data_IF_687654514741
#
_entry.id   IF_687654514741
#
_cell.length_a   1.000
_cell.length_b   1.000
_cell.length_c   1.000
_cell.angle_alpha   90.00
_cell.angle_beta   90.00
_cell.angle_gamma   90.00
#
_symmetry.space_group_name_H-M   'P 1'
#
loop_
_entity.id
_entity.type
_entity.pdbx_description
1 polymer ?
#
# COMPACT_ATOMS: atom_id res chain seq x y z
N UNK A 1 -4.05 -28.81 -29.87
CA UNK A 1 -2.64 -27.83 -30.85
C UNK A 1 -3.60 -27.90 -32.03
N UNK A 2 -4.03 -26.67 -31.80
CA UNK A 2 -4.50 -26.70 -33.87
C UNK A 2 -3.60 -25.90 -34.81
N UNK A 3 -3.35 -26.54 -35.53
CA UNK A 3 -2.26 -26.11 -36.68
C UNK A 3 -2.77 -24.89 -37.60
N UNK A 4 -2.31 -23.63 -37.49
CA UNK A 4 -2.75 -22.39 -37.66
C UNK A 4 -2.00 -22.57 -39.48
N UNK A 5 -2.60 -22.05 -40.17
CA UNK A 5 -3.00 -22.08 -41.76
C UNK A 5 -1.99 -20.77 -41.65
N UNK A 6 -0.88 -20.99 -43.04
CA UNK A 6 -0.26 -20.26 -42.99
C UNK A 6 -0.80 -19.39 -43.93
N UNK A 7 -0.81 -17.81 -43.21
CA UNK A 7 -1.73 -16.89 -44.10
C UNK A 7 -0.57 -15.70 -45.12
N UNK A 8 -0.76 -15.59 -45.95
CA UNK A 8 0.08 -14.79 -47.22
C UNK A 8 0.69 -13.47 -46.67
N UNK A 9 1.74 -13.22 -47.52
CA UNK A 9 2.96 -12.29 -46.98
C UNK A 9 2.39 -10.88 -46.81
N UNK A 10 1.41 -10.63 -47.77
CA UNK A 10 0.40 -9.08 -47.90
C UNK A 10 -0.66 -9.50 -46.26
N UNK A 11 -1.41 -10.57 -46.14
CA UNK A 11 -1.77 -10.95 -44.94
C UNK A 11 -1.01 -10.67 -43.34
N UNK A 12 0.09 -10.91 -43.17
CA UNK A 12 1.01 -10.38 -42.47
C UNK A 12 1.09 -8.98 -42.33
N UNK A 13 1.67 -8.93 -43.90
CA UNK A 13 1.59 -6.92 -43.58
C UNK A 13 0.74 -6.00 -43.02
N UNK A 14 -0.72 -6.65 -43.00
CA UNK A 14 -1.46 -5.78 -42.84
C UNK A 14 -2.29 -5.72 -41.54
N UNK A 15 -1.84 -6.87 -41.20
CA UNK A 15 -2.91 -7.69 -39.59
C UNK A 15 -1.88 -7.24 -38.51
N UNK A 16 -0.32 -6.89 -39.01
CA UNK A 16 0.81 -7.39 -37.83
C UNK A 16 0.56 -8.22 -36.86
N UNK A 17 1.57 -8.42 -36.34
CA UNK A 17 1.30 -9.77 -34.84
C UNK A 17 0.36 -9.12 -33.70
N UNK A 18 -0.42 -10.34 -34.17
CA UNK A 18 -1.49 -9.88 -32.98
C UNK A 18 -0.97 -9.77 -31.67
N UNK A 19 -1.61 -9.06 -30.63
CA UNK A 19 -0.38 -8.80 -29.42
C UNK A 19 -1.07 -10.43 -28.88
N UNK A 20 -0.05 -11.36 -28.88
CA UNK A 20 -0.24 -12.58 -28.09
C UNK A 20 -0.85 -12.46 -26.55
N UNK A 21 -2.08 -12.89 -25.77
CA UNK A 21 -2.05 -12.78 -24.34
C UNK A 21 -1.04 -12.86 -23.46
N UNK A 22 0.24 -13.85 -23.54
CA UNK A 22 1.42 -13.72 -23.03
C UNK A 22 2.09 -12.11 -23.03
N UNK A 23 2.11 -11.31 -24.19
CA UNK A 23 2.92 -10.37 -24.07
C UNK A 23 1.58 -9.08 -23.98
N UNK A 24 0.54 -9.07 -23.81
CA UNK A 24 -0.58 -8.56 -23.12
C UNK A 24 -0.42 -8.16 -20.96
N UNK A 25 0.01 -9.55 -20.95
CA UNK A 25 -0.49 -10.05 -19.61
C UNK A 25 1.57 -9.94 -18.89
N UNK A 26 2.55 -9.46 -19.80
CA UNK A 26 4.15 -9.25 -20.00
C UNK A 26 3.89 -7.84 -19.73
N UNK A 27 3.00 -7.36 -20.33
CA UNK A 27 2.77 -5.43 -19.72
C UNK A 27 1.84 -4.78 -18.53
N UNK A 28 2.28 -5.73 -18.09
CA UNK A 28 0.82 -5.52 -16.68
C UNK A 28 1.74 -4.86 -15.50
N UNK A 29 1.46 -4.22 -14.53
CA UNK A 29 2.66 -3.68 -13.39
C UNK A 29 2.53 -5.26 -12.54
N UNK A 30 3.82 -5.56 -12.05
CA UNK A 30 4.20 -6.53 -11.24
C UNK A 30 4.31 -6.25 -9.54
N UNK A 31 4.48 -4.92 -9.35
CA UNK A 31 4.35 -4.70 -8.07
C UNK A 31 3.40 -2.85 -8.09
N UNK A 32 3.64 -2.29 -6.61
CA UNK A 32 2.50 -0.96 -6.63
C UNK A 32 3.65 0.05 -7.52
N UNK A 33 4.90 -0.11 -6.93
CA UNK A 33 5.82 0.82 -7.64
C UNK A 33 5.79 1.14 -9.62
N UNK A 34 5.61 -0.06 -10.17
CA UNK A 34 5.04 -0.04 -11.43
C UNK A 34 3.43 0.09 -11.89
N UNK A 35 2.69 0.12 -10.85
CA UNK A 35 1.58 0.41 -11.12
C UNK A 35 1.36 1.83 -10.87
N UNK A 36 2.11 2.79 -10.10
CA UNK A 36 2.15 3.85 -9.83
C UNK A 36 2.62 4.59 -11.43
N UNK A 37 3.60 4.32 -11.91
CA UNK A 37 4.25 4.41 -13.21
C UNK A 37 3.20 4.41 -14.31
N UNK A 38 2.81 3.38 -14.35
CA UNK A 38 1.60 2.73 -15.44
C UNK A 38 0.19 3.87 -15.25
N UNK A 39 -0.35 4.10 -13.79
CA UNK A 39 -1.38 5.13 -13.73
C UNK A 39 -0.92 6.04 -14.65
N UNK A 40 0.28 6.83 -13.87
CA UNK A 40 0.83 8.27 -13.95
C UNK A 40 1.01 8.48 -15.90
N UNK A 41 1.64 7.23 -16.42
CA UNK A 41 2.12 7.24 -17.84
C UNK A 41 0.40 6.81 -18.77
N UNK A 42 -0.02 5.62 -18.34
CA UNK A 42 -1.47 5.22 -19.62
C UNK A 42 -2.63 6.08 -19.02
N UNK A 43 -2.71 6.66 -17.99
CA UNK A 43 -3.77 7.11 -17.60
C UNK A 43 -3.72 9.05 -17.38
N UNK A 44 -2.96 9.53 -17.69
CA UNK A 44 -2.67 10.87 -17.36
C UNK A 44 -3.70 11.69 -17.50
N UNK A 45 -4.10 12.06 -18.52
CA UNK A 45 -5.25 13.13 -18.89
C UNK A 45 -6.29 12.55 -17.68
N UNK A 46 -6.26 11.12 -17.46
CA UNK A 46 -7.57 11.57 -16.39
C UNK A 46 -7.06 12.04 -15.06
N UNK A 47 -5.97 11.96 -14.43
CA UNK A 47 -5.41 12.00 -13.85
C UNK A 47 -5.35 14.10 -13.54
N UNK A 48 -5.68 14.87 -14.41
CA UNK A 48 -5.71 15.92 -14.80
C UNK A 48 -6.92 16.61 -14.72
N UNK A 49 -7.96 15.76 -15.41
CA UNK A 49 -9.29 16.07 -15.15
C UNK A 49 -9.78 16.05 -14.01
N UNK A 50 -9.14 14.40 -12.99
CA UNK A 50 -9.36 14.39 -11.75
C UNK A 50 -9.37 15.76 -10.87
N UNK A 51 -7.88 16.46 -11.19
CA UNK A 51 -6.96 17.38 -10.37
C UNK A 51 -8.26 18.53 -10.93
N UNK A 52 -8.28 19.26 -11.90
CA UNK A 52 -8.94 20.22 -12.53
C UNK A 52 -10.45 19.77 -11.35
N UNK A 53 -11.20 19.37 -11.42
CA UNK A 53 -12.31 18.99 -10.80
C UNK A 53 -12.20 19.56 -8.94
N UNK A 54 -11.11 18.77 -8.93
CA UNK A 54 -10.61 18.99 -7.25
C UNK A 54 -10.44 20.28 -7.24
N UNK A 55 -10.04 20.60 -8.10
CA UNK A 55 -9.19 22.41 -8.05
C UNK A 55 -10.33 23.73 -7.87
N UNK A 56 -11.55 23.37 -8.41
CA UNK A 56 -12.94 24.10 -8.34
C UNK A 56 -13.13 24.36 -6.89
N UNK A 57 -13.06 22.97 -6.12
CA UNK A 57 -13.60 23.03 -4.37
C UNK A 57 -12.33 24.09 -3.70
N UNK A 58 -11.06 23.33 -4.30
CA UNK A 58 -9.93 24.48 -3.44
C UNK A 58 -9.70 25.31 -3.72
N UNK A 59 -10.89 26.38 -4.55
CA UNK A 59 -10.64 27.81 -5.16
C UNK A 59 -10.78 28.91 -3.54
N UNK A 60 -11.62 28.45 -3.08
CA UNK A 60 -11.76 29.31 -1.94
C UNK A 60 -10.75 29.24 -0.58
N UNK A 61 -10.07 28.00 -0.93
CA UNK A 61 -9.60 27.91 0.37
C UNK A 61 -7.93 28.76 -0.60
N UNK A 62 -7.57 28.55 -1.87
CA UNK A 62 -6.47 29.14 -2.22
C UNK A 62 -6.69 30.67 -2.59
N UNK A 63 -7.66 30.72 -2.40
CA UNK A 63 -8.40 32.39 -2.15
C UNK A 63 -7.93 32.76 -0.77
N UNK A 64 -8.20 32.68 0.07
CA UNK A 64 -8.22 32.54 1.61
C UNK A 64 -6.58 32.38 1.39
N UNK A 65 -5.81 31.80 1.15
CA UNK A 65 -4.43 31.10 1.50
C UNK A 65 -3.29 32.80 0.86
N UNK A 66 -4.00 33.08 -0.43
CA UNK A 66 -3.83 34.47 -0.85
C UNK A 66 -3.94 35.84 -0.52
N UNK A 67 -5.15 35.87 0.08
CA UNK A 67 -5.78 36.95 1.28
C UNK A 67 -5.04 37.13 2.08
N UNK A 68 -4.76 36.02 2.73
CA UNK A 68 -4.16 36.06 4.18
C UNK A 68 -2.21 36.14 4.16
N UNK A 69 -1.58 36.32 2.28
CA UNK A 69 -0.56 36.40 2.27
C UNK A 69 -0.67 37.58 2.21
N UNK A 70 -1.05 38.31 1.10
CA UNK A 70 -1.65 39.94 0.86
C UNK A 70 -1.87 40.57 1.68
N UNK A 71 -2.38 40.23 2.38
CA UNK A 71 -3.08 41.52 3.93
C UNK A 71 -1.71 41.47 5.09
N UNK A 72 -0.79 39.78 5.22
CA UNK A 72 0.05 39.93 6.08
C UNK A 72 1.48 40.80 5.39
N UNK A 73 1.63 41.16 4.17
CA UNK A 73 2.55 42.22 3.55
C UNK A 73 2.13 43.70 3.23
N UNK A 74 0.83 43.98 3.52
CA UNK A 74 0.29 45.43 3.34
C UNK A 74 0.39 45.44 4.52
N UNK A 75 -0.26 44.69 5.90
CA UNK A 75 0.67 45.16 7.17
C UNK A 75 2.23 45.40 7.00
N UNK A 76 2.85 44.38 6.53
CA UNK A 76 4.01 44.91 6.72
C UNK A 76 4.74 45.42 6.00
N UNK A 77 4.36 46.30 5.31
CA UNK A 77 4.55 47.48 4.45
C UNK A 77 4.37 48.36 5.00
N UNK A 78 2.70 48.95 5.84
CA UNK A 78 2.37 49.56 6.53
C UNK A 78 2.61 50.37 8.43
N UNK A 79 3.46 49.03 8.82
CA UNK A 79 4.34 49.16 9.85
C UNK A 79 5.90 50.00 9.58
N UNK A 80 6.06 50.82 10.45
CA UNK A 80 7.56 50.89 10.29
C UNK A 80 8.55 50.76 11.24
N UNK A 81 8.70 48.97 10.49
CA UNK A 81 9.75 47.99 11.47
C UNK A 81 10.95 48.71 11.52
N UNK A 82 11.31 49.45 12.13
CA UNK A 82 12.95 50.73 12.40
C UNK A 82 13.13 50.56 10.84
N UNK A 83 12.89 52.37 10.81
CA UNK A 83 13.50 53.10 9.64
C UNK A 83 14.55 53.45 9.71
N UNK A 84 15.56 53.34 8.51
CA UNK A 84 16.41 53.24 8.13
C UNK A 84 17.48 54.73 8.68
N UNK A 85 18.38 54.63 9.28
CA UNK A 85 18.97 55.47 9.93
C UNK A 85 19.50 57.13 9.32
N UNK A 86 18.45 57.50 8.17
CA UNK A 86 19.00 58.25 7.63
C UNK A 86 17.98 59.54 7.22
N UNK A 87 16.36 58.94 7.50
CA UNK A 87 14.92 59.67 7.00
C UNK A 87 14.30 59.42 8.10
N UNK A 88 14.33 60.46 9.08
CA UNK A 88 12.99 60.88 9.88
C UNK A 88 11.92 60.60 10.24
N UNK A 89 11.63 58.99 10.91
CA UNK A 89 10.55 58.30 11.26
C UNK A 89 11.34 57.91 12.58
N UNK A 90 10.34 59.33 13.69
CA UNK A 90 10.60 58.91 14.99
C UNK A 90 10.57 57.66 15.21
N UNK A 91 12.11 56.61 15.62
CA UNK A 91 12.10 55.47 16.77
C UNK A 91 11.13 55.43 17.73
N UNK A 92 9.85 54.47 17.11
CA UNK A 92 8.91 54.03 18.33
C UNK A 92 9.85 53.13 18.93
N UNK A 93 9.61 53.11 19.86
CA UNK A 93 10.31 52.15 21.29
C UNK A 93 9.39 50.77 21.44
N UNK A 94 10.25 49.72 21.48
CA UNK A 94 9.37 48.19 21.32
C UNK A 94 9.33 47.57 20.07
N UNK A 95 9.49 47.97 18.80
CA UNK A 95 8.86 47.43 17.77
C UNK A 95 9.10 46.07 17.57
N UNK A 96 10.39 45.57 18.36
CA UNK A 96 10.82 43.89 18.12
C UNK A 96 9.72 42.98 17.91
N UNK A 97 8.48 43.31 18.75
CA UNK A 97 7.63 42.12 18.58
C UNK A 97 6.13 42.57 17.80
N UNK A 98 6.52 43.44 17.19
CA UNK A 98 5.59 43.92 15.96
C UNK A 98 5.44 42.84 14.92
N UNK A 99 6.36 42.34 14.25
CA UNK A 99 6.39 41.32 13.00
C UNK A 99 5.33 39.82 13.31
N UNK A 100 5.82 39.81 14.54
CA UNK A 100 5.02 38.56 15.10
C UNK A 100 3.39 38.39 15.91
N UNK A 101 3.51 39.60 16.33
CA UNK A 101 1.90 40.29 16.82
C UNK A 101 0.88 40.29 15.18
N UNK A 102 1.97 40.80 13.97
CA UNK A 102 1.09 40.58 12.75
C UNK A 102 0.87 39.50 12.93
N UNK A 103 1.65 38.78 12.68
CA UNK A 103 1.91 36.75 11.97
C UNK A 103 0.43 36.38 13.24
N UNK A 104 0.66 36.93 14.52
CA UNK A 104 -0.48 36.12 15.08
C UNK A 104 -1.71 36.74 15.08
N UNK A 105 -2.17 37.98 14.85
CA UNK A 105 -3.48 38.22 14.41
C UNK A 105 -3.97 37.97 12.86
N UNK A 106 -3.26 38.31 12.12
CA UNK A 106 -3.28 37.38 10.85
C UNK A 106 -3.84 35.75 10.73
N UNK A 107 -2.93 35.05 11.65
CA UNK A 107 -3.32 33.80 11.87
C UNK A 107 -5.08 33.63 12.08
N UNK A 108 -5.09 34.25 13.04
CA UNK A 108 -6.15 34.81 13.93
C UNK A 108 -7.42 34.69 12.95
N UNK A 109 -7.01 35.67 12.35
CA UNK A 109 -8.40 36.14 11.55
C UNK A 109 -8.38 35.29 10.02
N UNK A 110 -7.32 34.77 9.62
CA UNK A 110 -7.38 33.76 8.35
C UNK A 110 -7.76 32.31 8.54
N UNK A 111 -7.22 32.23 9.74
CA UNK A 111 -7.19 30.37 10.38
C UNK A 111 -8.44 30.18 10.75
N UNK A 112 -9.63 30.50 10.90
CA UNK A 112 -10.60 29.99 10.70
C UNK A 112 -11.75 29.86 9.71
N UNK A 113 -11.33 31.18 8.33
CA UNK A 113 -11.59 30.89 7.69
C UNK A 113 -11.07 30.02 6.79
N UNK A 114 -9.82 29.27 6.78
CA UNK A 114 -9.23 28.55 6.69
C UNK A 114 -9.75 27.30 6.74
N UNK A 115 -10.34 26.97 7.62
CA UNK A 115 -11.04 25.91 8.52
C UNK A 115 -12.60 25.23 7.22
N UNK A 116 -12.95 26.39 7.27
CA UNK A 116 -14.57 26.63 6.53
C UNK A 116 -13.99 26.21 5.29
N UNK A 117 -13.01 27.32 4.33
CA UNK A 117 -12.41 26.59 3.01
C UNK A 117 -11.69 25.33 2.93
N UNK A 118 -11.48 24.68 3.96
CA UNK A 118 -10.95 23.43 4.05
C UNK A 118 -12.08 22.24 3.93
N UNK A 119 -13.24 22.28 4.34
CA UNK A 119 -14.50 21.31 4.57
C UNK A 119 -15.01 21.57 2.97
N UNK A 120 -14.85 23.03 2.50
CA UNK A 120 -14.93 22.81 1.24
C UNK A 120 -14.59 22.23 0.40
N UNK A 121 -13.09 22.35 0.26
CA UNK A 121 -12.01 21.77 -0.50
C UNK A 121 -12.23 19.78 -0.39
N UNK A 122 -12.56 19.72 1.33
CA UNK A 122 -13.06 18.20 1.14
C UNK A 122 -13.98 17.45 0.16
N UNK A 123 -15.02 18.06 0.04
CA UNK A 123 -15.96 17.88 -0.95
C UNK A 123 -15.11 17.56 -1.91
N UNK A 124 -14.38 18.40 -2.69
CA UNK A 124 -13.51 17.92 -3.72
C UNK A 124 -12.87 16.70 -4.02
N UNK A 125 -12.15 16.72 -2.15
CA UNK A 125 -11.16 15.10 -2.04
C UNK A 125 -12.15 13.95 -2.06
N UNK A 126 -13.63 14.65 -1.47
CA UNK A 126 -14.42 13.10 -2.06
C UNK A 126 -14.37 12.21 -2.86
N UNK A 127 -14.80 13.35 -4.40
CA UNK A 127 -14.64 12.61 -5.43
C UNK A 127 -13.64 12.23 -6.23
N UNK A 128 -11.90 12.95 -5.46
CA UNK A 128 -11.02 13.06 -5.92
C UNK A 128 -10.45 11.51 -5.74
N UNK A 129 -10.75 11.32 -4.21
CA UNK A 129 -10.38 9.95 -3.64
C UNK A 129 -10.95 8.61 -3.96
N UNK A 130 -12.12 8.96 -4.85
CA UNK A 130 -12.77 7.30 -5.25
C UNK A 130 -12.28 6.72 -6.59
N UNK A 131 -11.93 8.37 -7.18
CA UNK A 131 -11.84 8.13 -8.73
C UNK A 131 -9.98 7.38 -8.89
N UNK A 132 -9.10 8.11 -7.80
CA UNK A 132 -8.08 7.61 -7.46
C UNK A 132 -8.11 6.49 -7.17
N UNK A 133 -8.47 6.07 -6.14
CA UNK A 133 -8.51 4.37 -5.59
C UNK A 133 -9.01 3.71 -6.24
N UNK A 134 -9.63 3.93 -7.23
CA UNK A 134 -10.32 2.64 -8.27
C UNK A 134 -9.73 2.83 -9.50
N UNK A 135 -8.50 4.24 -9.63
CA UNK A 135 -7.50 3.63 -10.63
C UNK A 135 -6.25 3.04 -9.68
N UNK A 136 -6.19 2.83 -8.55
CA UNK A 136 -5.01 1.81 -7.80
C UNK A 136 -6.15 0.32 -8.14
N UNK A 137 -7.08 0.21 -8.21
CA UNK A 137 -7.52 -0.77 -8.31
C UNK A 137 -7.54 -1.34 -9.70
N UNK A 138 -6.99 -0.62 -10.94
CA UNK A 138 -7.21 -0.64 -12.30
C UNK A 138 -8.62 -0.81 -12.63
N UNK A 139 -9.50 -0.16 -11.99
CA UNK A 139 -11.15 -0.36 -12.72
C UNK A 139 -11.07 0.31 -13.60
N UNK A 140 -12.21 0.44 -14.45
CA UNK A 140 -12.27 1.08 -15.77
C UNK A 140 -12.88 2.27 -15.28
N UNK A 141 -12.63 3.33 -14.97
CA UNK A 141 -13.23 4.93 -14.51
C UNK A 141 -13.72 5.46 -15.63
N UNK A 142 -14.85 6.49 -15.51
CA UNK A 142 -15.46 7.35 -16.10
C UNK A 142 -15.26 8.88 -15.09
N UNK A 143 -14.70 9.60 -15.44
CA UNK A 143 -13.92 10.40 -14.37
C UNK A 143 -14.77 11.27 -13.39
N UNK A 144 -15.73 11.64 -14.43
CA UNK A 144 -16.77 12.53 -14.17
C UNK A 144 -18.15 12.06 -13.29
N UNK A 145 -18.44 11.08 -13.94
CA UNK A 145 -19.95 9.86 -13.11
C UNK A 145 -18.68 9.58 -11.78
N UNK A 146 -17.90 8.63 -11.78
CA UNK A 146 -17.11 8.54 -10.73
C UNK A 146 -16.78 9.02 -9.38
N UNK A 147 -16.58 10.81 -9.99
CA UNK A 147 -16.59 11.96 -9.12
C UNK A 147 -17.54 12.25 -8.15
N UNK A 148 -18.39 12.32 -8.75
CA UNK A 148 -19.72 12.67 -8.28
C UNK A 148 -19.83 11.74 -7.38
N UNK A 149 -20.19 10.47 -7.99
CA UNK A 149 -20.48 9.09 -7.06
C UNK A 149 -19.55 9.06 -5.90
N UNK A 150 -18.28 9.38 -6.06
CA UNK A 150 -17.72 9.56 -4.76
C UNK A 150 -17.70 10.26 -3.71
N UNK A 151 -17.84 11.68 -4.55
CA UNK A 151 -18.82 12.69 -3.64
C UNK A 151 -19.40 12.13 -2.27
N UNK A 152 -20.82 11.11 -3.04
CA UNK A 152 -21.84 10.93 -2.13
C UNK A 152 -21.62 10.24 -1.26
N UNK A 153 -21.05 9.15 -1.60
CA UNK A 153 -20.34 7.88 -0.68
C UNK A 153 -19.08 8.21 0.91
N UNK A 154 -18.17 9.28 -0.03
CA UNK A 154 -17.05 9.24 0.87
C UNK A 154 -17.45 10.48 1.42
N UNK A 155 -18.41 11.65 1.50
CA UNK A 155 -18.08 12.74 1.76
C UNK A 155 -18.16 12.88 3.67
N UNK A 156 -19.18 12.51 4.14
CA UNK A 156 -19.39 12.25 5.53
C UNK A 156 -17.63 12.20 6.08
N UNK A 157 -16.92 11.04 5.63
CA UNK A 157 -15.97 10.24 6.44
C UNK A 157 -14.75 11.39 6.07
N UNK A 158 -14.37 12.14 5.26
CA UNK A 158 -13.53 12.79 4.45
C UNK A 158 -13.56 14.64 5.16
N UNK A 159 -15.56 14.75 5.14
CA UNK A 159 -15.40 16.23 6.24
C UNK A 159 -15.26 15.82 7.35
N UNK A 160 -15.36 14.55 8.26
CA UNK A 160 -15.07 14.45 9.46
C UNK A 160 -13.51 14.16 9.72
N UNK A 161 -13.26 13.81 8.29
CA UNK A 161 -11.09 13.95 8.76
C UNK A 161 -10.60 15.25 8.78
N UNK A 162 -11.14 15.69 7.53
CA UNK A 162 -10.88 17.64 7.42
C UNK A 162 -11.43 18.56 8.13
N UNK A 163 -12.47 18.15 8.71
CA UNK A 163 -12.97 18.72 10.60
C UNK A 163 -11.69 19.06 11.16
N UNK A 164 -11.32 17.37 11.74
CA UNK A 164 -10.04 17.08 12.79
C UNK A 164 -8.81 17.94 12.30
N UNK A 165 -8.50 17.07 11.21
CA UNK A 165 -6.82 17.94 10.66
C UNK A 165 -7.15 19.09 10.68
N UNK A 166 -8.12 20.31 10.08
CA UNK A 166 -8.42 21.34 9.92
C UNK A 166 -8.22 22.42 11.07
N UNK A 167 -9.03 21.89 12.35
CA UNK A 167 -9.06 22.64 13.69
C UNK A 167 -7.94 22.18 14.57
N UNK A 168 -7.15 21.14 14.37
CA UNK A 168 -5.96 21.09 14.81
C UNK A 168 -4.75 21.84 14.33
N UNK A 169 -4.97 21.90 12.94
CA UNK A 169 -3.64 22.72 12.14
C UNK A 169 -3.93 23.96 12.71
N UNK A 170 -5.13 24.53 12.76
CA UNK A 170 -5.68 26.09 13.36
C UNK A 170 -4.89 25.86 14.70
N UNK A 171 -5.23 25.48 15.61
CA UNK A 171 -4.69 25.16 17.13
C UNK A 171 -3.51 25.43 17.42
N UNK A 172 -2.85 24.53 16.28
CA UNK A 172 -1.07 23.88 16.89
C UNK A 172 -0.42 25.46 16.10
N UNK A 173 -0.97 25.73 14.92
CA UNK A 173 -0.37 27.14 14.18
C UNK A 173 -0.54 28.50 15.36
N UNK A 174 -1.96 28.38 15.72
CA UNK A 174 -2.07 29.71 16.76
C UNK A 174 -0.95 29.56 17.71
N UNK A 175 -0.83 28.63 18.45
CA UNK A 175 -0.11 27.92 19.68
C UNK A 175 1.12 28.41 18.82
N UNK A 176 2.05 28.29 17.92
CA UNK A 176 3.20 28.51 17.48
C UNK A 176 2.94 29.72 17.40
N UNK A 177 2.44 30.70 16.73
CA UNK A 177 2.09 32.44 16.71
C UNK A 177 2.28 32.98 18.00
N UNK A 178 1.45 32.32 18.93
CA UNK A 178 1.66 32.70 20.15
C UNK A 178 2.81 32.54 21.03
N UNK A 179 3.60 31.26 21.02
CA UNK A 179 4.37 31.08 21.44
C UNK A 179 5.93 32.21 21.21
N UNK A 180 5.59 32.26 19.27
CA UNK A 180 6.57 33.43 19.03
C UNK A 180 6.72 34.86 19.48
N UNK A 181 5.22 35.26 19.26
CA UNK A 181 5.33 36.36 20.20
C UNK A 181 5.49 36.62 21.80
N UNK A 182 5.43 35.59 22.04
CA UNK A 182 5.65 35.80 23.50
C UNK A 182 6.97 36.28 23.94
N UNK A 183 7.76 35.25 23.31
CA UNK A 183 9.12 35.35 23.31
C UNK A 183 9.91 36.55 22.64
N UNK A 184 9.40 37.20 21.70
CA UNK A 184 9.83 38.55 20.93
C UNK A 184 8.87 39.75 22.10
N UNK A 185 8.07 39.69 22.66
CA UNK A 185 8.02 40.48 23.41
C UNK A 185 8.71 40.47 24.63
N UNK A 186 9.42 39.26 25.15
CA UNK A 186 10.32 39.60 26.48
C UNK A 186 9.60 38.71 27.67
N UNK A 187 7.85 38.49 27.29
CA UNK A 187 7.35 37.71 28.64
C UNK A 187 7.63 36.35 28.51
N UNK A 188 7.16 35.85 29.90
CA UNK A 188 7.16 34.45 29.78
C UNK A 188 8.59 33.57 30.06
N UNK A 189 8.50 32.38 29.55
CA UNK A 189 9.78 31.78 29.88
C UNK A 189 9.88 31.29 28.55
N UNK A 190 11.21 32.05 28.04
CA UNK A 190 11.56 31.59 26.38
C UNK A 190 11.85 30.09 26.46
N UNK A 191 12.32 29.29 27.26
CA UNK A 191 12.40 27.72 27.07
C UNK A 191 11.42 26.94 26.68
N UNK A 192 10.07 26.92 27.90
CA UNK A 192 9.20 26.62 27.81
C UNK A 192 8.21 27.11 26.18
N UNK A 193 8.59 28.05 26.00
CA UNK A 193 7.75 28.82 24.48
C UNK A 193 8.83 27.70 23.41
N UNK A 194 9.82 27.33 23.47
CA UNK A 194 10.25 26.48 22.43
C UNK A 194 10.16 25.47 22.37
N UNK A 195 10.32 25.06 23.50
CA UNK A 195 9.96 23.52 23.82
C UNK A 195 8.17 23.63 23.04
N UNK A 196 7.45 24.19 23.68
CA UNK A 196 6.03 23.93 23.07
C UNK A 196 5.72 24.24 21.33
N UNK A 197 6.55 25.20 20.62
CA UNK A 197 6.82 25.34 19.38
C UNK A 197 7.26 23.84 18.79
N UNK A 198 8.34 23.50 19.24
CA UNK A 198 8.49 22.04 18.89
C UNK A 198 7.71 21.32 18.84
N UNK A 199 6.94 20.89 20.06
CA UNK A 199 6.25 20.03 20.07
C UNK A 199 4.82 20.38 19.38
N UNK A 200 4.81 21.08 18.71
CA UNK A 200 3.19 21.88 17.85
C UNK A 200 3.79 21.47 16.17
N UNK A 201 4.92 21.54 16.20
CA UNK A 201 5.42 21.16 14.72
C UNK A 201 5.21 19.79 14.79
N UNK A 202 5.71 18.89 16.06
CA UNK A 202 5.58 17.31 15.78
C UNK A 202 4.64 16.87 15.96
N UNK A 203 3.27 18.13 16.52
CA UNK A 203 1.75 17.49 16.51
C UNK A 203 1.40 17.27 15.01
N UNK A 204 1.53 18.44 14.58
CA UNK A 204 1.40 18.99 13.05
C UNK A 204 1.84 17.74 12.46
N UNK A 205 2.96 17.09 12.42
CA UNK A 205 3.48 16.46 11.11
C UNK A 205 2.68 14.67 11.35
N UNK A 206 2.41 14.43 12.75
CA UNK A 206 1.42 13.22 13.23
C UNK A 206 0.10 13.38 12.49
N UNK A 207 -0.29 14.44 13.12
CA UNK A 207 -1.91 14.77 12.72
C UNK A 207 -2.02 14.92 11.20
N UNK A 208 -1.29 15.17 10.21
CA UNK A 208 -0.75 15.28 9.20
C UNK A 208 -0.89 13.68 8.60
N UNK A 209 0.01 12.92 9.18
CA UNK A 209 0.02 11.74 8.60
C UNK A 209 -1.27 11.00 9.12
N UNK A 210 -1.61 11.33 10.10
CA UNK A 210 -3.47 10.65 10.70
C UNK A 210 -3.95 10.98 9.78
N UNK A 211 -4.65 12.32 8.89
CA UNK A 211 -5.11 12.88 7.80
C UNK A 211 -5.19 12.13 6.95
N UNK A 212 -4.03 11.60 6.56
CA UNK A 212 -3.53 11.28 5.21
C UNK A 212 -4.29 9.37 5.38
N UNK A 213 -4.21 8.94 6.66
CA UNK A 213 -4.54 7.47 7.02
C UNK A 213 -6.13 7.46 6.90
N UNK A 214 -6.54 8.51 7.65
CA UNK A 214 -8.15 8.41 7.34
C UNK A 214 -9.15 8.90 6.21
N UNK A 215 -7.94 9.48 5.66
CA UNK A 215 -8.23 9.38 3.83
C UNK A 215 -8.72 8.41 3.41
N UNK A 216 -7.35 7.16 3.21
CA UNK A 216 -7.10 6.33 2.52
C UNK A 216 -7.84 5.06 3.63
N UNK A 217 -8.08 5.02 4.70
CA UNK A 217 -8.99 4.16 5.04
C UNK A 217 -10.30 4.13 5.48
N UNK A 218 -10.67 5.47 5.24
CA UNK A 218 -12.20 6.08 4.79
C UNK A 218 -12.38 5.66 3.68
N UNK A 219 -11.69 5.78 2.16
CA UNK A 219 -12.25 4.98 1.11
C UNK A 219 -12.38 3.74 1.07
N UNK A 220 -11.66 2.79 1.52
CA UNK A 220 -11.04 1.59 2.04
C UNK A 220 -12.44 0.53 2.41
N UNK A 221 -12.59 1.05 3.64
CA UNK A 221 -13.71 0.59 4.80
C UNK A 221 -14.21 1.57 5.46
N UNK A 222 -15.59 0.53 5.52
CA UNK A 222 -16.74 1.34 6.24
C UNK A 222 -16.95 1.63 7.63
N UNK A 223 -15.68 2.41 8.05
CA UNK A 223 -15.32 2.63 9.49
C UNK A 223 -15.71 3.52 10.05
N UNK A 224 -16.49 3.42 11.27
CA UNK A 224 -16.90 4.56 12.40
C UNK A 224 -15.56 6.03 12.35
N UNK A 225 -16.14 7.28 12.84
CA UNK A 225 -14.87 8.22 13.07
C UNK A 225 -13.60 7.95 13.78
N UNK A 226 -14.45 7.41 14.99
CA UNK A 226 -13.56 7.27 16.51
C UNK A 226 -12.82 6.10 15.94
N UNK A 227 -12.97 4.94 15.25
CA UNK A 227 -12.43 3.95 14.72
C UNK A 227 -11.46 4.14 13.63
N UNK A 228 -11.52 5.25 13.17
CA UNK A 228 -11.01 5.81 11.76
C UNK A 228 -9.58 6.47 12.63
N UNK A 229 -10.45 6.99 13.44
CA UNK A 229 -9.25 8.05 13.99
C UNK A 229 -8.04 7.04 15.58
N UNK A 230 -8.57 5.72 15.63
CA UNK A 230 -7.87 5.33 16.38
C UNK A 230 -6.59 4.45 15.35
N UNK A 231 -7.58 3.84 14.44
CA UNK A 231 -6.70 3.42 13.55
C UNK A 231 -5.25 3.73 12.52
N UNK A 232 -6.04 4.83 12.61
CA UNK A 232 -5.28 5.99 11.46
C UNK A 232 -3.69 6.47 12.88
N UNK A 233 -4.03 6.60 13.36
CA UNK A 233 -3.35 6.91 14.73
C UNK A 233 -2.33 5.65 14.85
N UNK A 234 -2.57 4.40 15.30
CA UNK A 234 -1.66 3.45 14.91
C UNK A 234 -1.04 2.48 13.91
N UNK A 235 -1.56 3.42 12.28
CA UNK A 235 -0.88 3.26 11.23
C UNK A 235 0.56 4.46 11.46
N UNK A 236 -0.10 5.49 11.64
CA UNK A 236 1.27 6.51 11.52
C UNK A 236 2.10 5.83 12.23
N UNK A 237 2.18 5.90 13.80
CA UNK A 237 3.50 5.16 14.22
C UNK A 237 3.50 3.33 13.85
N UNK A 238 3.03 3.02 13.66
CA UNK A 238 3.45 1.59 13.33
C UNK A 238 4.06 1.39 12.03
N UNK A 239 3.99 2.27 10.69
CA UNK A 239 4.87 2.37 9.39
C UNK A 239 5.67 3.79 9.48
N UNK A 240 6.32 3.88 10.90
CA UNK A 240 6.62 5.49 10.81
C UNK A 240 7.61 5.97 9.35
N UNK A 241 8.64 4.86 9.00
CA UNK A 241 9.68 5.06 8.34
C UNK A 241 9.20 5.31 6.42
N UNK A 242 8.67 4.57 6.34
CA UNK A 242 7.68 4.31 5.32
C UNK A 242 6.78 5.41 5.44
N UNK A 243 6.05 6.10 6.63
CA UNK A 243 5.24 7.21 5.97
C UNK A 243 5.83 8.35 5.78
N UNK A 244 7.01 8.81 6.51
CA UNK A 244 7.93 10.06 6.02
C UNK A 244 8.09 9.61 4.94
N UNK A 245 8.46 8.46 4.61
CA UNK A 245 9.34 8.44 3.05
C UNK A 245 7.96 8.88 1.67
N UNK A 246 7.22 8.41 2.17
CA UNK A 246 6.04 8.76 0.93
C UNK A 246 5.31 9.70 1.15
N UNK A 247 5.11 10.70 2.56
CA UNK A 247 4.84 11.68 2.47
C UNK A 247 6.20 12.74 1.86
N UNK A 248 7.10 12.53 2.06
CA UNK A 248 8.27 13.22 1.28
C UNK A 248 7.56 13.66 -0.08
N UNK A 249 7.60 12.37 -1.10
CA UNK A 249 7.36 12.18 -2.45
C UNK A 249 5.98 12.56 -2.76
N UNK A 250 5.02 12.85 -1.60
CA UNK A 250 3.74 13.71 -1.75
C UNK A 250 3.78 15.19 -1.75
N UNK A 251 4.55 15.25 -0.88
CA UNK A 251 4.72 16.32 -0.58
C UNK A 251 5.91 17.29 -1.77
N UNK A 252 6.31 16.38 -2.84
CA UNK A 252 7.03 17.11 -3.82
C UNK A 252 6.66 18.60 -4.82
N UNK A 253 5.29 18.44 -5.16
CA UNK A 253 4.52 20.18 -5.79
C UNK A 253 4.80 21.07 -4.95
N UNK A 254 4.29 20.49 -3.37
CA UNK A 254 4.55 21.65 -2.47
C UNK A 254 5.85 21.97 -1.68
N UNK A 255 6.71 21.02 -2.05
CA UNK A 255 8.08 21.64 -1.56
C UNK A 255 9.04 22.44 -2.75
N UNK A 256 8.41 22.42 -3.89
CA UNK A 256 8.77 22.94 -4.94
C UNK A 256 8.51 24.42 -5.31
N UNK A 257 7.44 24.78 -4.67
CA UNK A 257 6.50 26.08 -4.32
C UNK A 257 7.20 26.40 -2.98
N UNK A 258 7.53 25.81 -2.04
CA UNK A 258 8.60 26.63 -1.19
C UNK A 258 10.21 26.90 -1.70
N UNK A 259 10.71 26.20 -2.34
CA UNK A 259 12.37 26.40 -2.79
C UNK A 259 12.09 28.09 -3.53
N UNK A 260 11.00 28.54 -4.24
CA UNK A 260 10.73 30.35 -4.12
C UNK A 260 11.09 29.96 -5.69
N UNK A 261 11.46 30.99 -6.37
CA UNK A 261 11.70 31.20 -8.26
C UNK A 261 11.51 30.50 -9.66
N UNK A 262 12.63 30.15 -10.14
CA UNK A 262 11.81 28.82 -10.62
C UNK A 262 11.41 27.65 -10.53
N UNK A 263 11.20 27.37 -9.51
CA UNK A 263 10.81 26.17 -8.88
C UNK A 263 9.54 26.75 -8.68
N UNK A 264 9.15 27.75 -7.67
CA UNK A 264 7.94 27.78 -7.78
C UNK A 264 7.12 27.70 -8.72
N UNK A 265 7.63 28.91 -10.19
CA UNK A 265 6.48 28.32 -10.86
C UNK A 265 5.75 26.88 -11.38
N UNK A 266 7.31 26.22 -11.75
CA UNK A 266 6.84 24.68 -11.90
C UNK A 266 6.01 24.15 -10.97
N UNK A 267 6.23 24.31 -9.31
CA UNK A 267 5.52 23.83 -8.58
C UNK A 267 3.63 23.76 -8.53
N UNK A 268 4.01 25.24 -8.97
CA UNK A 268 2.31 26.05 -9.20
C UNK A 268 1.67 25.15 -10.05
N UNK A 269 2.25 25.07 -11.47
CA UNK A 269 2.25 24.80 -12.86
C UNK A 269 1.58 23.04 -12.16
N UNK A 270 2.35 22.20 -11.53
CA UNK A 270 2.57 21.10 -11.42
C UNK A 270 1.05 21.10 -10.69
N UNK A 271 0.48 21.59 -9.56
CA UNK A 271 -0.60 21.71 -8.69
C UNK A 271 -2.06 21.81 -9.83
N UNK A 272 -1.55 23.20 -10.32
CA UNK A 272 -2.44 23.16 -11.10
C UNK A 272 -3.40 22.39 -11.88
N UNK A 273 -2.10 21.37 -12.75
CA UNK A 273 -2.23 20.59 -14.09
C UNK A 273 -2.85 19.35 -13.40
N UNK A 274 -1.93 18.70 -11.93
CA UNK A 274 -2.46 17.50 -11.61
C UNK A 274 -1.99 17.00 -10.27
N UNK A 275 -1.01 18.38 -9.67
CA UNK A 275 -0.85 17.77 -8.15
C UNK A 275 -1.81 17.66 -6.76
N UNK A 276 -2.93 17.87 -6.78
CA UNK A 276 -3.50 17.11 -5.82
C UNK A 276 -3.89 15.83 -6.03
N UNK A 277 -4.19 15.61 -7.37
CA UNK A 277 -4.03 13.62 -7.81
C UNK A 277 -2.99 13.20 -7.76
N UNK A 278 -1.71 13.53 -8.05
CA UNK A 278 -0.73 12.91 -7.97
C UNK A 278 -0.49 12.67 -6.31
N UNK A 279 -0.78 13.59 -5.51
CA UNK A 279 -0.40 13.44 -3.89
C UNK A 279 -1.36 12.50 -3.47
N UNK A 280 -2.88 12.42 -4.00
CA UNK A 280 -3.72 11.17 -3.19
C UNK A 280 -2.94 9.79 -4.29
N UNK A 281 -2.50 10.27 -5.15
CA UNK A 281 -1.85 8.64 -6.10
C UNK A 281 -0.98 8.05 -5.19
N UNK A 282 0.13 8.99 -4.88
CA UNK A 282 1.21 8.75 -4.34
C UNK A 282 0.68 7.73 -2.84
N UNK A 283 -0.06 8.67 -1.81
CA UNK A 283 -0.79 7.84 -1.00
C UNK A 283 -1.57 7.36 -1.34
N UNK A 284 -2.63 6.76 -2.12
CA UNK A 284 -3.59 5.32 -2.08
C UNK A 284 -3.11 4.03 -2.50
N UNK A 285 -1.59 4.43 -3.47
CA UNK A 285 -0.94 3.39 -4.11
C UNK A 285 -0.46 3.12 -3.18
N UNK A 286 0.51 3.56 -1.90
CA UNK A 286 1.16 3.42 -0.28
C UNK A 286 0.57 2.82 0.06
N UNK A 287 -0.70 3.69 0.48
CA UNK A 287 -1.72 2.53 1.35
C UNK A 287 -2.60 1.42 1.44
N UNK A 288 -2.31 1.18 -0.05
CA UNK A 288 -2.99 -0.32 -0.56
C UNK A 288 -2.22 -1.16 -0.30
N UNK A 289 -0.89 -0.95 -0.41
CA UNK A 289 0.39 -1.70 -0.19
C UNK A 289 0.73 -2.39 1.56
N UNK A 290 0.14 -1.48 2.47
CA UNK A 290 0.09 -1.62 3.60
C UNK A 290 -1.21 -3.02 4.04
N UNK A 291 -2.76 -2.15 3.48
CA UNK A 291 -3.73 -3.02 3.46
C UNK A 291 -3.63 -4.01 2.93
N UNK A 292 -3.02 -4.07 1.82
CA UNK A 292 -2.94 -5.98 1.23
C UNK A 292 -2.02 -6.51 2.43
N UNK A 293 -1.23 -5.99 2.91
CA UNK A 293 0.33 -6.76 3.82
C UNK A 293 -0.56 -6.92 5.49
N UNK A 294 -1.28 -5.92 5.96
CA UNK A 294 -1.32 -5.98 7.28
C UNK A 294 -3.14 -6.53 7.48
N UNK A 295 -4.05 -6.30 6.30
CA UNK A 295 -5.29 -6.35 7.09
C UNK A 295 -5.52 -7.67 5.61
N UNK A 296 -5.75 -7.46 4.72
CA UNK A 296 -6.25 -8.07 3.38
C UNK A 296 -5.48 -9.44 3.62
N UNK A 297 -4.62 -9.75 4.19
CA UNK A 297 -3.85 -10.68 4.08
C UNK A 297 -4.11 -11.72 4.97
N UNK A 298 -4.78 -11.53 6.09
CA UNK A 298 -5.34 -11.95 7.22
C UNK A 298 -7.15 -11.87 7.26
N UNK A 299 -7.87 -11.48 6.08
CA UNK A 299 -9.19 -11.70 5.97
C UNK A 299 -9.49 -12.69 5.44
N UNK A 300 -10.58 -13.63 5.48
CA UNK A 300 -11.34 -14.69 4.51
C UNK A 300 -11.40 -14.08 3.87
N UNK A 301 -11.31 -14.72 2.41
CA UNK A 301 -12.16 -14.03 1.41
C UNK A 301 -11.41 -12.58 0.80
N UNK A 302 -9.94 -12.15 1.39
CA UNK A 302 -9.58 -10.96 1.61
C UNK A 302 -8.86 -11.34 -0.45
N UNK A 303 -8.94 -9.88 -1.18
CA UNK A 303 -8.77 -10.31 -2.14
C UNK A 303 -7.34 -8.72 -2.20
N UNK A 304 -5.90 -9.58 -2.13
CA UNK A 304 -4.47 -9.11 -2.08
C UNK A 304 -3.78 -8.38 -3.38
N UNK A 305 -2.95 -7.48 -3.13
CA UNK A 305 -2.42 -7.40 -4.56
C UNK A 305 -3.57 -6.89 -6.00
N UNK A 306 -4.53 -6.16 -5.75
CA UNK A 306 -5.48 -5.87 -6.55
C UNK A 306 -4.91 -4.86 -7.44
N UNK A 307 -5.14 -4.90 -8.96
CA UNK A 307 -4.13 -4.14 -9.87
C UNK A 307 -2.81 -4.74 -10.13
N UNK A 308 -2.48 -5.43 -9.64
CA UNK A 308 -0.99 -6.21 -9.20
C UNK A 308 -1.32 -7.01 -10.48
N UNK A 309 -0.58 -8.11 -11.31
CA UNK A 309 0.03 -8.81 -12.15
C UNK A 309 0.79 -10.01 -11.38
N UNK A 310 0.29 -11.52 -10.67
CA UNK A 310 1.41 -11.96 -10.57
C UNK A 310 1.72 -12.77 -11.52
N UNK A 311 3.22 -12.62 -11.94
CA UNK A 311 3.93 -13.22 -13.10
C UNK A 311 3.79 -14.73 -12.87
N UNK A 312 2.65 -16.06 -13.21
CA UNK A 312 2.94 -16.97 -13.27
C UNK A 312 3.76 -17.43 -15.09
N UNK A 313 5.20 -17.50 -14.11
CA UNK A 313 6.46 -17.32 -15.01
C UNK A 313 7.50 -17.69 -14.17
N UNK A 314 7.91 -18.79 -14.13
CA UNK A 314 9.08 -19.83 -13.48
C UNK A 314 10.40 -18.27 -13.24
N UNK A 315 10.60 -18.28 -12.00
CA UNK A 315 11.78 -17.48 -11.72
C UNK A 315 11.72 -15.79 -11.28
N UNK A 316 10.65 -15.70 -10.67
CA UNK A 316 10.83 -14.03 -10.50
C UNK A 316 10.36 -14.28 -8.78
N UNK A 317 11.22 -13.45 -7.84
CA UNK A 317 11.37 -13.42 -6.40
C UNK A 317 10.13 -13.07 -5.58
N UNK A 318 9.57 -14.09 -5.58
CA UNK A 318 8.27 -13.72 -4.15
C UNK A 318 8.40 -13.32 -3.21
N UNK A 319 8.34 -13.24 -2.64
CA UNK A 319 8.78 -12.47 -1.38
C UNK A 319 9.25 -13.87 -0.28
N UNK A 320 9.84 -13.99 0.99
CA UNK A 320 10.63 -14.83 1.34
C UNK A 320 9.12 -15.95 1.83
N UNK A 321 8.16 -14.58 2.73
CA UNK A 321 7.10 -15.39 3.21
C UNK A 321 6.04 -16.20 2.04
N UNK A 322 5.77 -15.72 1.23
CA UNK A 322 5.21 -16.06 -0.08
C UNK A 322 5.90 -17.41 -0.30
N UNK A 323 7.29 -17.43 -0.62
CA UNK A 323 8.51 -18.83 -0.94
C UNK A 323 8.08 -19.79 0.23
N UNK A 324 7.75 -19.72 1.57
CA UNK A 324 7.90 -20.11 2.72
C UNK A 324 6.51 -21.10 2.74
N UNK A 325 5.41 -19.79 2.08
CA UNK A 325 4.48 -20.80 2.34
C UNK A 325 4.39 -21.72 1.46
N UNK A 326 4.18 -21.51 -0.04
CA UNK A 326 4.59 -22.24 -1.18
C UNK A 326 5.28 -23.39 -1.04
N UNK A 327 6.20 -23.26 -0.44
CA UNK A 327 7.22 -24.37 0.03
C UNK A 327 6.79 -25.19 0.85
N UNK A 328 6.04 -24.89 2.02
CA UNK A 328 5.01 -25.75 3.16
C UNK A 328 3.89 -26.45 2.40
N UNK A 329 3.46 -25.89 1.84
CA UNK A 329 2.28 -26.33 1.03
C UNK A 329 2.64 -27.05 0.13
N UNK A 330 3.46 -27.01 -0.87
CA UNK A 330 3.85 -28.48 -2.24
C UNK A 330 4.67 -29.39 -0.91
N UNK A 331 5.49 -28.70 0.27
CA UNK A 331 5.81 -29.89 0.98
C UNK A 331 4.82 -30.84 1.48
N UNK A 332 3.36 -30.21 2.05
CA UNK A 332 2.05 -30.80 2.59
C UNK A 332 1.34 -31.52 1.62
N UNK A 333 1.20 -31.50 0.12
CA UNK A 333 0.98 -31.55 -0.78
C UNK A 333 1.96 -33.08 -1.15
N UNK A 334 3.32 -32.80 -1.13
CA UNK A 334 4.23 -33.96 -1.82
C UNK A 334 4.37 -34.78 -0.50
N UNK A 335 3.28 -34.97 0.64
CA UNK A 335 2.92 -35.84 1.31
C UNK A 335 2.24 -36.96 1.09
N UNK A 336 2.52 -38.53 0.53
CA UNK A 336 1.24 -39.25 0.32
C UNK A 336 0.66 -39.74 1.35
N UNK A 337 -0.64 -39.18 0.79
CA UNK A 337 -1.74 -39.16 1.50
C UNK A 337 -2.46 -41.17 1.65
N UNK A 338 -1.75 -41.31 2.86
CA UNK A 338 -1.79 -43.47 3.30
C UNK A 338 -3.45 -43.78 2.20
N UNK A 339 -4.39 -43.50 2.96
CA UNK A 339 -6.21 -43.08 3.00
C UNK A 339 -6.08 -42.98 0.96
N UNK A 340 -5.77 -42.23 0.50
CA UNK A 340 -5.51 -42.11 -0.62
C UNK A 340 -4.90 -43.06 -2.15
N UNK A 341 -3.57 -43.60 -1.69
CA UNK A 341 -2.83 -44.63 -2.37
C UNK A 341 -2.74 -45.88 -1.92
N UNK A 342 -3.73 -46.71 -1.29
CA UNK A 342 -4.14 -48.02 -1.12
C UNK A 342 -6.04 -48.04 -1.02
N UNK A 343 -6.34 -49.18 -1.24
CA UNK A 343 -7.70 -49.53 -1.37
C UNK A 343 -8.02 -49.62 0.30
N UNK A 344 -9.58 -49.26 0.83
CA UNK A 344 -9.70 -49.52 2.02
C UNK A 344 -11.25 -50.03 1.74
N UNK A 345 -11.50 -51.08 2.91
CA UNK A 345 -12.55 -51.96 2.56
C UNK A 345 -14.02 -51.13 3.32
N UNK A 346 -14.93 -50.72 2.87
CA UNK A 346 -15.91 -50.10 2.89
C UNK A 346 -16.75 -51.18 4.85
N UNK A 347 -17.19 -49.85 5.87
CA UNK A 347 -17.33 -50.28 6.73
C UNK A 347 -18.95 -50.87 6.13
N UNK A 348 -18.99 -52.14 5.75
CA UNK A 348 -20.15 -52.95 5.47
C UNK A 348 -20.23 -54.68 5.84
N UNK A 349 -18.91 -54.72 6.75
CA UNK A 349 -18.86 -56.19 6.78
C UNK A 349 -19.31 -56.77 8.66
N UNK A 350 -19.26 -57.27 8.68
CA UNK A 350 -20.30 -58.65 9.75
C UNK A 350 -18.82 -58.53 11.17
N UNK A 351 -17.54 -58.24 10.78
CA UNK A 351 -16.32 -58.83 11.53
C UNK A 351 -16.44 -57.70 13.05
N UNK A 352 -17.20 -57.99 13.71
CA UNK A 352 -16.32 -57.10 15.13
C UNK A 352 -15.28 -57.42 16.09
N UNK A 353 -15.32 -56.30 16.55
CA UNK A 353 -14.02 -56.40 17.21
C UNK A 353 -14.53 -57.10 18.27
N UNK A 354 -13.95 -58.51 19.36
CA UNK A 354 -14.38 -58.60 20.78
C UNK A 354 -14.17 -57.79 21.69
N UNK A 355 -15.35 -57.28 22.05
CA UNK A 355 -15.57 -56.31 23.74
C UNK A 355 -14.81 -57.00 25.12
N UNK A 356 -13.87 -56.64 25.39
CA UNK A 356 -13.40 -57.76 26.73
C UNK A 356 -14.62 -57.29 28.17
N UNK A 357 -15.06 -58.10 28.84
CA UNK A 357 -15.69 -58.38 29.85
C UNK A 357 -15.18 -57.28 31.09
N UNK A 358 -15.90 -56.92 31.92
CA UNK A 358 -15.11 -56.35 33.30
C UNK A 358 -14.40 -56.86 34.24
N UNK A 359 -14.20 -58.30 34.00
CA UNK A 359 -13.55 -59.27 34.38
C UNK A 359 -12.80 -59.77 33.44
N UNK A 360 -11.74 -59.60 33.18
CA UNK A 360 -11.11 -60.86 31.69
C UNK A 360 -10.13 -61.34 31.90
N UNK A 361 -9.96 -62.48 31.24
CA UNK A 361 -8.64 -63.76 31.46
C UNK A 361 -7.79 -63.82 30.59
N UNK A 362 -6.88 -64.51 30.43
CA UNK A 362 -5.86 -64.77 29.48
C UNK A 362 -6.28 -65.34 27.80
N UNK A 363 -7.18 -65.95 28.07
CA UNK A 363 -7.80 -66.27 27.06
C UNK A 363 -8.91 -65.21 26.45
N UNK A 364 -9.30 -64.17 27.11
CA UNK A 364 -10.43 -63.65 26.50
C UNK A 364 -9.24 -62.29 26.11
N UNK A 365 -8.29 -62.17 26.57
CA UNK A 365 -6.61 -61.74 25.73
C UNK A 365 -6.67 -62.15 24.35
N UNK A 366 -6.71 -63.75 24.44
CA UNK A 366 -6.17 -64.40 23.33
C UNK A 366 -7.40 -63.79 22.32
N UNK A 367 -8.61 -64.28 22.38
CA UNK A 367 -9.62 -63.88 21.56
C UNK A 367 -9.61 -62.16 20.80
N UNK A 368 -9.62 -61.61 21.83
CA UNK A 368 -9.11 -60.23 21.15
C UNK A 368 -8.19 -60.54 20.29
N UNK A 369 -7.26 -60.74 20.88
CA UNK A 369 -6.14 -60.32 19.64
C UNK A 369 -5.98 -61.10 18.18
N UNK A 370 -6.79 -62.65 18.58
CA UNK A 370 -7.23 -63.21 17.06
C UNK A 370 -8.55 -62.23 16.41
N UNK A 371 -9.80 -61.68 17.18
CA UNK A 371 -10.15 -60.82 16.60
C UNK A 371 -9.89 -59.92 15.40
N UNK A 372 -8.46 -59.16 16.23
CA UNK A 372 -7.80 -58.15 15.41
C UNK A 372 -7.18 -58.36 14.37
N UNK A 373 -6.58 -59.87 14.74
CA UNK A 373 -5.29 -60.63 13.53
C UNK A 373 -6.52 -60.82 12.21
N UNK A 374 -7.52 -60.82 12.36
CA UNK A 374 -8.81 -61.39 11.45
C UNK A 374 -8.97 -59.89 10.69
N UNK A 375 -9.22 -58.93 11.39
CA UNK A 375 -9.48 -57.89 10.67
C UNK A 375 -8.31 -57.04 10.27
N UNK A 376 -7.45 -57.14 10.50
CA UNK A 376 -5.82 -57.04 9.52
C UNK A 376 -5.86 -58.21 8.56
N UNK A 377 -6.00 -58.83 8.48
CA UNK A 377 -5.68 -60.03 7.89
C UNK A 377 -6.64 -59.57 6.70
N UNK A 378 -8.02 -59.76 6.56
CA UNK A 378 -8.97 -59.43 5.79
C UNK A 378 -8.65 -58.09 5.20
N UNK A 379 -8.42 -57.16 5.66
CA UNK A 379 -7.82 -55.70 5.44
C UNK A 379 -6.72 -55.73 4.56
N UNK A 380 -5.88 -56.12 4.48
CA UNK A 380 -4.91 -56.67 3.87
C UNK A 380 -4.99 -57.21 2.61
N UNK A 381 -5.81 -58.33 2.65
CA UNK A 381 -6.76 -59.22 1.60
C UNK A 381 -7.27 -58.56 0.71
N UNK A 382 -8.11 -57.52 1.38
CA UNK A 382 -8.69 -56.75 -0.02
C UNK A 382 -8.07 -55.21 -0.45
N UNK A 383 -7.03 -54.92 0.31
CA UNK A 383 -5.82 -54.04 -0.35
C UNK A 383 -4.90 -54.60 -1.20
N UNK A 384 -4.96 -56.28 -1.54
CA UNK A 384 -4.15 -56.64 -2.40
C UNK A 384 -4.60 -57.05 -3.44
N UNK A 385 -6.54 -57.22 -3.62
CA UNK A 385 -7.24 -58.02 -4.54
C UNK A 385 -7.17 -56.48 -5.36
N UNK A 386 -7.83 -55.57 -4.56
CA UNK A 386 -8.05 -54.25 -5.26
C UNK A 386 -6.68 -53.32 -5.66
N UNK A 387 -5.89 -53.89 -5.05
CA UNK A 387 -4.19 -53.11 -5.73
C UNK A 387 -4.18 -52.06 -7.01
N UNK A 388 -5.13 -53.07 -7.96
CA UNK A 388 -4.74 -52.76 -9.41
C UNK A 388 -6.09 -52.06 -9.78
N UNK A 389 -6.62 -51.57 -9.14
CA UNK A 389 -8.29 -50.43 -9.80
C UNK A 389 -7.66 -49.49 -9.92
N UNK A 390 -8.26 -48.99 -11.35
CA UNK A 390 -8.28 -47.75 -12.21
C UNK A 390 -7.38 -46.57 -11.09
N UNK A 391 -8.30 -46.29 -10.16
CA UNK A 391 -8.75 -44.88 -9.47
C UNK A 391 -7.28 -45.19 -8.61
N UNK A 392 -6.55 -46.21 -7.91
CA UNK A 392 -5.31 -46.02 -7.21
C UNK A 392 -4.07 -46.49 -8.01
N UNK A 393 -4.23 -47.43 -8.70
CA UNK A 393 -3.19 -47.19 -10.24
C UNK A 393 -2.93 -45.82 -10.75
N UNK A 394 -4.03 -44.94 -10.93
CA UNK A 394 -4.34 -43.69 -11.76
C UNK A 394 -3.01 -42.53 -10.59
N UNK A 395 -3.81 -42.90 -9.42
CA UNK A 395 -3.38 -41.68 -8.49
C UNK A 395 -1.85 -41.91 -8.08
N UNK A 396 -1.72 -43.34 -8.02
CA UNK A 396 0.10 -43.59 -7.83
C UNK A 396 1.26 -43.07 -8.66
N UNK A 397 0.27 -43.14 -10.06
CA UNK A 397 0.85 -42.82 -11.47
C UNK A 397 1.51 -41.16 -11.41
N UNK A 398 0.08 -40.84 -11.21
CA UNK A 398 0.50 -38.95 -10.84
C UNK A 398 0.95 -38.93 -9.70
N UNK A 399 1.13 -39.52 -8.72
CA UNK A 399 2.03 -39.14 -7.74
C UNK A 399 3.67 -39.21 -8.33
N UNK A 400 3.70 -40.75 -8.72
CA UNK A 400 4.94 -40.99 -9.09
C UNK A 400 5.94 -39.68 -10.53
N UNK A 401 4.77 -39.41 -11.15
CA UNK A 401 5.36 -38.87 -12.13
C UNK A 401 5.61 -37.51 -11.74
N UNK A 402 5.12 -37.37 -10.58
CA UNK A 402 5.36 -35.92 -10.15
C UNK A 402 6.46 -35.77 -9.05
N UNK A 403 6.85 -37.00 -8.51
CA UNK A 403 8.22 -37.14 -7.89
C UNK A 403 9.38 -36.78 -8.92
N UNK A 404 9.20 -37.51 -9.91
CA UNK A 404 10.04 -37.87 -11.37
C UNK A 404 10.32 -36.17 -11.51
N UNK A 405 9.28 -35.56 -12.01
CA UNK A 405 9.10 -34.14 -12.61
C UNK A 405 9.98 -33.28 -11.94
N UNK A 406 10.01 -33.35 -10.01
CA UNK A 406 10.45 -32.85 -9.38
C UNK A 406 12.18 -33.30 -8.61
N UNK A 407 12.05 -34.68 -8.67
CA UNK A 407 13.55 -34.78 -8.89
C UNK A 407 14.66 -34.25 -9.97
N UNK A 408 14.02 -34.51 -11.06
CA UNK A 408 14.46 -33.81 -12.69
C UNK A 408 14.69 -32.15 -12.46
N UNK A 409 13.87 -31.33 -11.68
CA UNK A 409 13.83 -30.06 -11.36
C UNK A 409 15.16 -29.85 -10.89
N UNK A 410 15.17 -30.53 -9.62
CA UNK A 410 16.50 -30.44 -8.12
C UNK A 410 17.67 -30.85 -8.91
N UNK A 411 18.00 -31.65 -9.92
CA UNK A 411 18.97 -32.30 -10.80
C UNK A 411 19.04 -31.13 -11.59
N UNK A 412 18.50 -30.65 -12.09
CA UNK A 412 18.56 -29.67 -12.79
C UNK A 412 18.72 -28.27 -12.31
N UNK A 413 18.99 -27.78 -11.46
CA UNK A 413 18.72 -26.71 -10.19
C UNK A 413 20.19 -26.73 -9.79
N UNK A 414 20.66 -28.21 -9.64
CA UNK A 414 22.08 -28.61 -8.76
C UNK A 414 23.21 -28.69 -10.42
N UNK A 415 22.88 -28.78 -11.40
CA UNK A 415 23.63 -28.89 -12.42
C UNK A 415 23.63 -27.06 -13.29
N UNK A 416 22.78 -25.94 -12.74
CA UNK A 416 22.74 -25.04 -13.08
C UNK A 416 23.27 -23.94 -12.00
N UNK A 417 23.50 -24.40 -10.74
CA UNK A 417 24.28 -24.18 -9.84
C UNK A 417 25.90 -24.68 -9.76
N UNK A 418 26.25 -26.33 -10.32
CA UNK A 418 27.75 -26.16 -10.55
C UNK A 418 28.42 -25.32 -11.79
N UNK A 419 27.42 -25.30 -12.99
CA UNK A 419 27.55 -24.19 -13.77
C UNK A 419 27.65 -23.26 -13.48
N UNK A 420 27.29 -22.41 -12.92
CA UNK A 420 27.46 -20.73 -11.74
C UNK A 420 28.80 -21.11 -11.21
N UNK A 421 29.05 -22.25 -10.23
CA UNK A 421 30.16 -22.24 -9.84
C UNK A 421 31.33 -22.10 -10.37
N UNK A 422 31.16 -22.75 -11.89
CA UNK A 422 32.43 -23.09 -12.38
C UNK A 422 32.99 -21.46 -13.59
N UNK A 423 32.18 -20.87 -13.58
CA UNK A 423 31.79 -19.88 -14.24
C UNK A 423 32.89 -18.84 -13.31
N UNK A 424 32.22 -18.97 -12.12
CA UNK A 424 32.63 -17.84 -11.00
C UNK A 424 34.18 -18.25 -10.55
N UNK A 425 34.75 -18.84 -11.45
CA UNK A 425 36.31 -19.97 -10.95
C UNK A 425 36.93 -19.58 -12.06
N UNK A 426 36.39 -19.51 -13.46
CA UNK A 426 37.14 -19.18 -15.11
C UNK A 426 37.01 -17.53 -14.85
N UNK A 427 36.23 -16.69 -14.09
CA UNK A 427 36.31 -15.61 -14.00
C UNK A 427 37.01 -14.92 -12.84
N UNK A 428 38.37 -15.60 -11.78
CA UNK A 428 39.08 -14.88 -11.15
C UNK A 428 40.20 -14.35 -11.61
N UNK A 429 40.63 -13.00 -11.82
CA UNK A 429 41.85 -12.64 -12.03
C UNK A 429 43.40 -12.79 -11.71
N UNK A 430 43.64 -13.58 -12.51
CA UNK A 430 45.64 -13.60 -11.89
C UNK A 430 45.98 -12.64 -11.50
N UNK A 431 46.18 -12.27 -10.13
CA UNK A 431 46.93 -11.78 -9.76
C UNK A 431 48.56 -12.81 -9.79
N UNK A 432 48.98 -11.52 -10.83
CA UNK A 432 50.29 -11.78 -11.02
C UNK A 432 51.67 -11.60 -9.91
N UNK A 433 52.40 -12.63 -9.34
CA UNK A 433 53.18 -11.78 -7.96
C UNK A 433 54.07 -11.40 -8.84
N UNK A 434 54.82 -10.39 -8.37
CA UNK A 434 55.70 -9.80 -8.61
C UNK A 434 56.11 -8.68 -8.15
N UNK A 435 57.77 -9.12 -6.94
CA UNK A 435 58.55 -8.98 -5.98
C UNK A 435 59.17 -6.81 -6.92
N UNK A 436 58.53 -6.11 -5.86
CA UNK A 436 59.97 -5.41 -5.65
C UNK A 436 59.44 -4.20 -4.60
#
# INVERSE_FOLDING_TARGET
MAQGEKKGFIARMLEGKERDEEYARSTLPTNRWALFWDIVKGRFSKLVIVNLLMLIFFIPLIAVIVLRITYADMLGALYPFSGDLFLGFPAYPNMQSAPQQITLMTNLYFGAAMVVCALIAAVGISGGMYVIRNMVWTEGIFVANDFWRGIKINIGIVLASTAFYSICLYLFSISISWAQWTIASGAGNSVLMTISMAVSYVAIAIITLMYLWMLSMGANYKLKFFQLLKNSFLMTFGLIFQNIFFAFLLAIPIILVLLGSFFQIIGIVILLLFGISYMLLVWFDYSQWAFDKFFESKREGGKVNRGIYSKTGKGSAQSKAVQEYEANLEAAMAVRSDLSSRPIKPITDDLKVYELPEAFSRDDLKKLRESKELIIEDTERYAEEHKNDEKFVEYNAKFEQMQKEREEREKQAEKDAKKKKKKKKDSAPYMDGGNE
#
